data_IF_308096563385
#
_entry.id   IF_308096563385
#
_cell.length_a   1.000
_cell.length_b   1.000
_cell.length_c   1.000
_cell.angle_alpha   90.00
_cell.angle_beta   90.00
_cell.angle_gamma   90.00
#
_symmetry.space_group_name_H-M   'P 1'
#
loop_
_entity.id
_entity.type
_entity.pdbx_description
1 polymer ?
#
# COMPACT_ATOMS: atom_id res chain seq x y z
N UNK A 1 20.91 13.25 -7.78
CA UNK A 1 20.01 12.64 -8.82
C UNK A 1 18.87 12.49 -7.78
N UNK A 2 17.86 13.36 -8.14
CA UNK A 2 16.61 13.34 -7.09
C UNK A 2 15.57 13.14 -7.69
N UNK A 3 15.23 11.61 -7.87
CA UNK A 3 13.82 10.83 -8.67
C UNK A 3 12.70 11.59 -8.01
N UNK A 4 12.24 12.62 -8.32
CA UNK A 4 10.97 13.17 -8.34
C UNK A 4 9.79 11.95 -7.72
N UNK A 5 9.66 11.60 -6.70
CA UNK A 5 8.23 10.13 -6.51
C UNK A 5 7.20 10.90 -7.43
N UNK A 6 6.89 9.63 -8.20
CA UNK A 6 5.67 10.24 -9.03
C UNK A 6 4.43 10.88 -8.52
N UNK A 7 4.36 12.05 -8.34
CA UNK A 7 2.69 12.74 -8.29
C UNK A 7 1.75 11.80 -8.45
N UNK A 8 0.40 11.60 -7.20
CA UNK A 8 -0.40 10.60 -7.38
C UNK A 8 -1.16 10.75 -9.25
N UNK A 9 -1.10 12.02 -10.13
CA UNK A 9 -1.62 12.03 -10.96
C UNK A 9 -1.18 10.77 -12.28
N UNK A 10 -0.01 10.37 -12.03
CA UNK A 10 0.27 8.53 -12.78
C UNK A 10 -0.86 8.22 -12.42
N UNK A 11 -1.35 7.74 -11.31
CA UNK A 11 -2.41 7.02 -11.60
C UNK A 11 -3.84 7.42 -11.76
N UNK A 12 -3.79 8.66 -11.74
CA UNK A 12 -4.99 9.17 -12.20
C UNK A 12 -5.31 9.38 -13.87
N UNK A 13 -4.25 9.37 -14.38
CA UNK A 13 -4.20 10.04 -16.19
C UNK A 13 -3.85 8.24 -16.48
N UNK A 14 -3.36 7.50 -16.20
CA UNK A 14 -3.11 5.85 -16.78
C UNK A 14 -3.99 4.79 -16.46
N UNK A 15 -4.50 4.51 -14.85
CA UNK A 15 -5.46 3.62 -14.43
C UNK A 15 -6.76 3.74 -14.97
N UNK A 16 -7.02 2.46 -15.18
CA UNK A 16 -8.53 2.41 -15.53
C UNK A 16 -9.38 3.38 -14.34
N UNK A 17 -10.75 3.78 -14.74
CA UNK A 17 -11.96 4.23 -13.75
C UNK A 17 -12.56 3.23 -12.96
N UNK A 18 -12.44 1.93 -13.23
CA UNK A 18 -12.44 0.91 -12.57
C UNK A 18 -12.39 0.61 -11.12
N UNK A 19 -10.71 1.64 -10.96
CA UNK A 19 -10.30 1.56 -9.41
C UNK A 19 -10.99 2.22 -8.40
N UNK A 20 -11.08 1.21 -7.06
CA UNK A 20 -11.79 1.62 -5.87
C UNK A 20 -10.73 1.63 -4.50
N UNK A 21 -9.69 0.69 -4.26
CA UNK A 21 -9.24 1.38 -3.04
C UNK A 21 -8.76 2.98 -3.27
N UNK A 22 -7.24 3.11 -4.45
CA UNK A 22 -7.09 3.82 -4.32
C UNK A 22 -7.19 5.10 -4.40
N UNK A 23 -8.91 5.34 -4.35
CA UNK A 23 -9.61 6.74 -4.55
C UNK A 23 -10.06 6.25 -2.80
N UNK A 24 -9.79 5.92 -1.73
CA UNK A 24 -10.13 6.29 -0.06
C UNK A 24 -9.35 5.93 0.21
N UNK A 25 -7.95 5.35 -0.46
CA UNK A 25 -6.74 5.86 0.63
C UNK A 25 -5.51 6.17 -0.59
N UNK A 26 -5.70 7.60 -0.46
CA UNK A 26 -4.54 8.07 -1.58
C UNK A 26 -2.73 8.42 -0.88
N UNK A 27 -2.33 7.27 -0.74
CA UNK A 27 -1.14 7.08 -0.53
C UNK A 27 -0.26 5.91 -1.22
N UNK A 28 0.84 5.83 -1.60
CA UNK A 28 2.11 4.95 -2.26
C UNK A 28 2.51 4.29 -1.02
N UNK A 29 2.30 2.65 -1.19
CA UNK A 29 2.97 2.33 0.35
C UNK A 29 4.07 1.56 -0.37
N UNK A 30 5.00 1.51 0.52
CA UNK A 30 6.97 1.01 0.50
C UNK A 30 6.98 -0.35 1.15
N UNK A 31 6.52 -0.52 2.14
CA UNK A 31 6.51 -1.64 2.97
C UNK A 31 5.49 -2.07 3.62
N UNK A 32 5.44 -3.65 4.26
CA UNK A 32 4.28 -4.02 5.06
C UNK A 32 4.92 -5.38 5.90
N UNK A 33 4.88 -5.38 7.17
CA UNK A 33 4.90 -6.80 7.87
C UNK A 33 3.89 -6.98 9.01
N UNK A 34 3.62 -8.00 9.38
CA UNK A 34 2.14 -8.39 10.23
C UNK A 34 1.10 -7.45 10.15
N UNK A 35 0.28 -6.94 10.61
CA UNK A 35 -0.36 -5.45 10.54
C UNK A 35 -0.58 -4.38 10.34
N UNK A 36 1.00 -3.89 9.75
CA UNK A 36 1.07 -2.58 9.32
C UNK A 36 1.57 -2.35 8.08
N UNK A 37 1.62 -1.17 7.57
CA UNK A 37 2.11 -0.95 5.95
C UNK A 37 2.79 0.89 6.52
N UNK A 38 3.93 0.91 5.76
CA UNK A 38 4.29 2.13 5.75
C UNK A 38 4.37 2.49 4.39
N UNK A 39 4.25 4.19 4.19
CA UNK A 39 4.02 4.99 2.95
C UNK A 39 5.59 5.40 2.77
N UNK A 40 5.86 5.75 1.33
CA UNK A 40 7.24 6.29 1.26
C UNK A 40 7.45 7.53 2.12
N UNK A 41 6.77 8.02 2.37
CA UNK A 41 7.02 9.51 3.61
C UNK A 41 7.45 8.84 4.98
N UNK A 42 7.11 7.68 5.08
CA UNK A 42 7.17 7.01 6.19
C UNK A 42 6.33 6.68 7.34
N UNK A 43 5.05 6.89 7.34
CA UNK A 43 4.07 7.13 7.64
C UNK A 43 3.73 5.37 8.13
N UNK A 44 3.13 4.96 9.57
CA UNK A 44 3.13 3.92 9.85
C UNK A 44 1.27 3.67 10.35
N UNK A 45 0.46 2.73 9.07
CA UNK A 45 -0.84 2.83 9.25
C UNK A 45 -1.13 1.08 10.10
N UNK A 46 -2.32 1.68 10.76
CA UNK A 46 -2.78 0.00 11.45
C UNK A 46 -3.78 -0.66 10.15
N UNK A 47 -3.40 -2.07 9.95
CA UNK A 47 -4.18 -2.40 8.23
C UNK A 47 -5.66 -3.59 9.11
N UNK A 48 -6.32 -2.67 9.11
CA UNK A 48 -7.76 -3.41 9.70
C UNK A 48 -8.19 -3.89 8.50
N UNK A 49 -7.90 -3.25 7.37
CA UNK A 49 -8.67 -3.99 5.90
C UNK A 49 -7.92 -5.38 5.89
N UNK A 50 -6.86 -5.65 6.05
CA UNK A 50 -6.01 -7.04 6.21
C UNK A 50 -5.97 -7.81 4.23
N UNK A 51 -6.35 -6.77 3.36
CA UNK A 51 -6.66 -7.17 2.02
C UNK A 51 -7.39 -7.84 1.85
N UNK A 52 -8.91 -7.21 2.19
CA UNK A 52 -9.93 -7.91 2.34
C UNK A 52 -10.31 -9.33 3.17
N UNK A 53 -9.77 -9.36 3.64
CA UNK A 53 -9.54 -10.54 4.96
C UNK A 53 -8.21 -11.80 4.42
N UNK A 54 -7.84 -11.01 3.27
CA UNK A 54 -6.66 -12.21 2.53
C UNK A 54 -5.72 -12.40 3.34
N UNK A 55 -5.33 -11.47 4.00
CA UNK A 55 -4.08 -11.61 4.86
C UNK A 55 -4.18 -11.76 6.30
N UNK A 56 -4.67 -12.85 6.90
CA UNK A 56 -5.13 -13.85 8.30
C UNK A 56 -4.00 -13.62 8.95
N UNK A 57 -2.79 -13.70 8.43
CA UNK A 57 -1.35 -14.39 9.20
C UNK A 57 -0.69 -12.65 9.55
N UNK A 58 -1.16 -11.78 8.49
CA UNK A 58 -0.36 -10.81 8.48
C UNK A 58 0.40 -10.70 7.00
N UNK A 59 0.63 -9.38 6.98
CA UNK A 59 1.66 -9.02 5.60
C UNK A 59 3.07 -9.76 6.15
N UNK A 60 3.38 -9.87 4.72
CA UNK A 60 4.91 -11.03 4.94
C UNK A 60 5.43 -11.92 5.90
N UNK A 61 4.39 -12.53 7.06
CA UNK A 61 4.51 -13.47 7.33
C UNK A 61 6.06 -13.70 7.71
N UNK A 62 7.17 -14.03 8.55
CA UNK A 62 8.18 -14.63 8.46
C UNK A 62 8.71 -15.90 8.32
N UNK A 63 7.49 -16.48 8.90
CA UNK A 63 7.28 -18.09 8.48
C UNK A 63 6.69 -18.76 7.76
N UNK A 64 5.87 -17.42 6.84
CA UNK A 64 5.59 -18.23 5.33
C UNK A 64 6.29 -17.17 3.95
N UNK A 65 7.18 -16.21 4.03
CA UNK A 65 8.28 -15.96 3.34
C UNK A 65 9.36 -16.06 3.42
N UNK A 66 9.80 -16.99 2.54
CA UNK A 66 11.20 -17.63 2.56
C UNK A 66 12.07 -16.64 1.41
#
# INVERSE_FOLDING_TARGET
MTITPPALSVFETLESEVRSYCRGWPAVFDRAQGARLTDEDGHSYLDFFAGAGSLNYGHNNPVLKR
#
